data_IF_212591820914
#
_entry.id   IF_212591820914
#
_cell.length_a   1.000
_cell.length_b   1.000
_cell.length_c   1.000
_cell.angle_alpha   90.00
_cell.angle_beta   90.00
_cell.angle_gamma   90.00
#
_symmetry.space_group_name_H-M   'P 1'
#
loop_
_entity.id
_entity.type
_entity.pdbx_description
1 polymer ?
#
# COMPACT_ATOMS: atom_id res chain seq x y z
N UNK A 1 5.24 10.78 -1.05
CA UNK A 1 5.82 9.19 -0.37
C UNK A 1 4.88 8.54 -0.65
N UNK A 2 4.86 6.89 -0.86
CA UNK A 2 3.94 6.43 -0.33
C UNK A 2 3.21 5.62 0.65
N UNK A 3 2.29 5.48 1.33
CA UNK A 3 1.92 4.49 2.34
C UNK A 3 1.25 3.80 2.34
N UNK A 4 1.99 2.20 3.01
CA UNK A 4 1.28 1.11 2.93
C UNK A 4 0.67 0.93 4.26
N UNK A 5 -0.48 0.13 4.44
CA UNK A 5 -1.56 -0.21 5.64
C UNK A 5 -1.78 -1.67 5.25
N UNK A 6 -2.34 -2.23 6.76
CA UNK A 6 -3.86 -3.13 6.17
C UNK A 6 -4.73 -3.20 5.68
N UNK A 7 -4.90 -2.19 5.17
CA UNK A 7 -5.99 -1.39 4.43
C UNK A 7 -7.51 -2.16 5.28
N UNK A 8 -7.53 -1.97 6.45
CA UNK A 8 -8.85 -2.46 6.82
C UNK A 8 -9.67 -1.17 7.69
N UNK A 9 -10.82 -1.05 7.84
CA UNK A 9 -11.41 -0.23 8.67
C UNK A 9 -11.79 -0.48 10.29
N UNK A 10 -10.45 -0.48 10.75
CA UNK A 10 -10.34 -0.43 11.88
C UNK A 10 -9.17 -0.17 12.36
N UNK A 11 -8.90 0.06 13.86
CA UNK A 11 -7.40 0.55 14.47
C UNK A 11 -7.00 2.21 14.03
N UNK A 12 -5.94 1.33 13.81
CA UNK A 12 -4.09 2.68 13.40
C UNK A 12 -4.87 2.80 11.52
N UNK A 13 -5.39 1.80 11.00
CA UNK A 13 -5.54 2.05 9.64
C UNK A 13 -6.54 2.95 9.27
N UNK A 14 -7.55 3.05 10.25
CA UNK A 14 -8.73 4.10 10.23
C UNK A 14 -8.12 5.34 10.48
N UNK A 15 -7.76 5.60 11.61
CA UNK A 15 -6.99 6.54 12.06
C UNK A 15 -6.64 7.26 10.66
N UNK A 16 -5.40 6.53 9.91
CA UNK A 16 -4.72 7.19 9.06
C UNK A 16 -5.33 7.31 7.97
N UNK A 17 -6.42 7.09 7.76
CA UNK A 17 -7.53 7.11 6.17
C UNK A 17 -8.05 8.54 6.44
N UNK A 18 -8.73 8.42 8.15
CA UNK A 18 -9.10 9.88 8.30
C UNK A 18 -8.67 11.15 8.37
N UNK A 19 -7.04 10.87 8.86
CA UNK A 19 -5.99 12.03 8.54
C UNK A 19 -5.65 12.07 7.34
N UNK A 20 -5.71 11.41 6.47
CA UNK A 20 -5.54 11.95 5.05
C UNK A 20 -6.84 12.35 4.29
N UNK A 21 -8.24 11.96 4.31
CA UNK A 21 -9.15 12.63 4.03
C UNK A 21 -9.37 13.99 4.53
N UNK A 22 -8.95 14.43 6.02
CA UNK A 22 -8.72 15.76 6.39
C UNK A 22 -7.73 16.67 5.99
N UNK A 23 -6.73 16.35 5.22
CA UNK A 23 -5.66 16.83 4.96
C UNK A 23 -6.35 18.03 3.48
N UNK A 24 -6.32 19.43 3.75
CA UNK A 24 -7.07 20.10 3.17
C UNK A 24 -5.96 20.36 2.01
N UNK A 25 -6.67 20.13 0.69
CA UNK A 25 -6.28 20.37 -0.59
C UNK A 25 -5.22 22.10 -0.67
N UNK A 26 -5.00 22.39 -0.13
CA UNK A 26 -4.80 23.69 -0.14
C UNK A 26 -3.37 24.26 -0.14
N UNK A 27 -2.35 23.39 -0.29
CA UNK A 27 -1.59 23.68 -1.40
C UNK A 27 -1.00 23.03 -3.12
N UNK A 28 -1.33 24.14 -3.94
CA UNK A 28 -1.57 23.85 -5.29
C UNK A 28 -0.49 22.88 -5.72
N UNK A 29 0.40 22.73 -5.02
CA UNK A 29 1.38 21.94 -5.92
C UNK A 29 1.60 20.39 -5.10
N UNK A 30 0.82 19.91 -3.98
CA UNK A 30 0.96 19.14 -2.90
C UNK A 30 0.55 17.79 -4.03
N UNK A 31 1.48 16.75 -4.64
CA UNK A 31 1.10 15.27 -4.87
C UNK A 31 0.26 14.68 -4.09
N UNK A 32 -1.20 13.94 -4.29
CA UNK A 32 -1.97 12.99 -3.71
C UNK A 32 -0.66 12.30 -3.17
N UNK A 33 -0.99 11.87 -1.85
CA UNK A 33 -0.31 11.08 -1.12
C UNK A 33 -1.52 9.74 -1.50
N UNK A 34 -0.46 8.45 -1.76
CA UNK A 34 -1.25 7.21 -2.08
C UNK A 34 -1.08 6.34 -1.03
N UNK A 35 -2.21 6.21 -0.36
CA UNK A 35 -2.52 5.64 0.52
C UNK A 35 -2.85 4.21 0.06
N UNK A 36 -2.04 3.04 0.37
CA UNK A 36 -2.08 1.33 -0.39
C UNK A 36 -2.29 0.47 1.01
N UNK A 37 -3.65 -0.27 0.53
CA UNK A 37 -3.93 -1.49 1.57
C UNK A 37 -3.48 -2.80 0.85
N UNK A 38 -2.36 -3.44 2.02
CA UNK A 38 -2.59 -4.77 1.86
C UNK A 38 -2.86 -5.81 2.31
N UNK A 39 -3.56 -6.60 1.87
CA UNK A 39 -4.67 -7.73 3.28
C UNK A 39 -4.89 -9.40 2.10
N UNK A 40 -5.00 -9.83 3.22
CA UNK A 40 -5.17 -11.39 3.02
C UNK A 40 -6.69 -11.19 2.35
N UNK A 41 -7.10 -11.79 0.95
CA UNK A 41 -7.89 -11.92 0.19
C UNK A 41 -9.43 -12.29 0.72
N UNK A 42 -9.19 -13.17 1.59
CA UNK A 42 -10.37 -14.31 2.09
C UNK A 42 -10.78 -13.83 3.97
N UNK A 43 -9.92 -12.62 4.40
CA UNK A 43 -10.12 -11.87 5.16
C UNK A 43 -11.00 -10.55 5.24
N UNK A 44 -11.09 -10.18 3.89
CA UNK A 44 -12.01 -9.06 2.79
C UNK A 44 -13.72 -9.18 3.41
N UNK A 45 -14.32 -8.15 3.93
CA UNK A 45 -15.80 -8.48 3.52
C UNK A 45 -15.87 -8.49 2.03
N UNK A 46 -17.01 -8.98 1.64
CA UNK A 46 -17.55 -9.09 0.36
C UNK A 46 -16.65 -9.45 -0.72
N UNK A 47 -15.51 -10.12 -0.33
CA UNK A 47 -13.91 -10.43 -1.33
C UNK A 47 -15.05 -11.14 -2.62
N UNK A 48 -16.46 -12.04 -2.27
CA UNK A 48 -16.84 -12.58 -3.22
C UNK A 48 -17.27 -11.95 -4.73
N UNK A 49 -17.90 -10.50 -4.18
CA UNK A 49 -18.06 -9.67 -4.83
C UNK A 49 -17.09 -8.97 -6.08
N UNK A 50 -15.31 -8.84 -5.35
CA UNK A 50 -14.51 -8.49 -6.03
C UNK A 50 -13.85 -9.50 -7.49
N UNK A 51 -14.17 -10.41 -7.03
CA UNK A 51 -14.07 -11.86 -8.52
C UNK A 51 -14.58 -11.24 -9.17
N UNK A 52 -14.11 -9.87 -10.08
CA UNK A 52 -14.67 -9.56 -11.51
C UNK A 52 -13.60 -8.48 -11.77
N UNK A 53 -13.46 -9.01 -13.37
CA UNK A 53 -12.50 -8.47 -13.83
C UNK A 53 -12.90 -7.04 -14.44
N UNK A 54 -12.41 -5.99 -14.42
CA UNK A 54 -12.53 -4.79 -14.96
C UNK A 54 -13.75 -4.27 -14.88
N UNK A 55 -14.46 -4.28 -13.74
CA UNK A 55 -15.72 -3.86 -12.82
C UNK A 55 -15.85 -2.86 -11.52
N UNK A 56 -16.35 -2.10 -11.85
CA UNK A 56 -16.46 -1.43 -10.32
C UNK A 56 -17.90 -2.15 -9.79
N UNK A 57 -17.06 -2.41 -8.05
CA UNK A 57 -17.61 -2.91 -7.31
C UNK A 57 -17.93 -2.21 -5.64
N UNK A 58 -18.94 -2.01 -5.55
CA UNK A 58 -19.71 -1.62 -4.16
C UNK A 58 -19.43 -2.29 -3.43
N UNK A 59 -18.44 -2.19 -2.48
CA UNK A 59 -18.08 -2.92 -0.52
C UNK A 59 -19.45 -2.11 0.20
N UNK A 60 -20.12 -2.69 0.95
CA UNK A 60 -20.43 -2.50 2.11
C UNK A 60 -19.58 -1.53 3.12
N UNK A 61 -20.39 -0.66 3.93
CA UNK A 61 -19.52 0.11 5.26
C UNK A 61 -20.19 -0.42 6.24
N UNK A 62 -21.71 -1.23 6.01
CA UNK A 62 -21.98 -1.51 7.03
C UNK A 62 -21.35 -2.34 8.00
N UNK A 63 -20.66 -2.29 9.20
CA UNK A 63 -20.44 -3.54 9.99
C UNK A 63 -21.45 -4.83 10.33
N UNK A 64 -21.26 -5.57 9.71
CA UNK A 64 -21.98 -6.90 10.10
C UNK A 64 -21.67 -7.62 11.05
N UNK A 65 -22.06 -8.33 11.80
CA UNK A 65 -22.03 -9.28 13.19
C UNK A 65 -21.26 -10.48 12.72
N UNK A 66 -21.13 -10.66 11.58
CA UNK A 66 -20.29 -11.74 10.86
C UNK A 66 -18.66 -11.80 11.93
N UNK A 67 -18.34 -12.28 13.07
CA UNK A 67 -16.94 -12.62 13.13
C UNK A 67 -16.22 -12.76 12.12
N UNK A 68 -15.09 -11.97 12.44
CA UNK A 68 -13.98 -12.90 11.43
C UNK A 68 -14.00 -11.92 10.25
N UNK A 69 -14.57 -11.07 9.59
CA UNK A 69 -14.57 -10.38 8.61
C UNK A 69 -14.38 -8.90 8.65
N UNK A 70 -12.76 -7.99 7.72
CA UNK A 70 -12.66 -6.51 8.03
C UNK A 70 -13.36 -5.94 6.78
N UNK A 71 -14.10 -4.49 7.11
CA UNK A 71 -14.17 -3.45 6.26
C UNK A 71 -12.97 -3.08 5.77
N UNK A 72 -13.10 -2.71 4.13
CA UNK A 72 -12.10 -1.79 3.75
C UNK A 72 -12.30 -0.88 3.78
N UNK A 73 -11.13 0.37 4.41
CA UNK A 73 -11.34 1.38 4.67
C UNK A 73 -11.40 2.67 3.38
N UNK A 74 -12.17 3.49 3.46
CA UNK A 74 -12.73 3.70 2.29
C UNK A 74 -12.01 4.89 1.69
N UNK A 75 -11.19 5.75 2.60
CA UNK A 75 -9.65 6.54 2.02
C UNK A 75 -8.80 6.14 1.63
N UNK A 76 -8.28 5.13 1.28
CA UNK A 76 -7.05 4.37 0.69
C UNK A 76 -7.64 4.17 -0.89
N UNK A 77 -6.37 4.95 -1.62
CA UNK A 77 -6.73 4.81 -3.25
C UNK A 77 -6.50 3.38 -4.01
N UNK A 78 -5.76 2.76 -3.38
CA UNK A 78 -4.93 1.36 -3.86
C UNK A 78 -5.51 0.59 -2.74
N UNK A 79 -5.73 -1.02 -3.76
CA UNK A 79 -5.63 -1.99 -2.47
C UNK A 79 -4.94 -3.72 -3.29
N UNK A 80 -4.35 -4.23 -2.47
CA UNK A 80 -3.56 -5.32 -2.67
C UNK A 80 -4.27 -6.57 -2.06
N UNK A 81 -4.99 -7.11 -2.72
CA UNK A 81 -5.41 -8.53 -2.25
C UNK A 81 -4.25 -9.79 -2.57
N UNK A 82 -3.95 -10.31 -1.18
CA UNK A 82 -3.29 -11.77 -1.41
C UNK A 82 -3.76 -12.95 -1.19
N UNK A 83 -4.36 -13.42 -2.33
CA UNK A 83 -5.36 -14.96 -1.63
C UNK A 83 -3.81 -16.03 -1.44
N UNK A 84 -4.26 -16.56 -0.23
CA UNK A 84 -3.83 -17.41 0.48
C UNK A 84 -4.22 -18.85 0.58
N UNK A 85 -5.48 -18.98 -0.35
CA UNK A 85 -6.61 -19.93 -0.52
C UNK A 85 -8.01 -20.04 1.27
N UNK A 86 -7.55 -18.79 1.83
CA UNK A 86 -7.67 -19.23 3.43
C UNK A 86 -9.09 -18.33 3.03
N UNK A 87 -10.23 -18.67 3.94
CA UNK A 87 -11.19 -18.29 4.13
C UNK A 87 -11.46 -17.31 5.84
N UNK A 88 -11.43 -16.08 5.84
CA UNK A 88 -11.55 -15.74 7.32
C UNK A 88 -10.05 -15.42 8.09
N UNK A 89 -9.03 -15.93 7.54
CA UNK A 89 -8.09 -16.07 8.08
C UNK A 89 -6.84 -14.82 7.94
N UNK A 90 -6.38 -13.96 8.65
CA UNK A 90 -5.33 -12.86 8.74
C UNK A 90 -3.77 -13.11 8.54
N UNK A 91 -2.99 -12.66 7.56
CA UNK A 91 -1.65 -12.90 7.97
C UNK A 91 -1.46 -13.72 6.84
N UNK A 92 -1.72 -14.36 5.57
CA UNK A 92 -1.52 -14.23 4.47
C UNK A 92 -0.91 -13.44 3.35
N UNK A 93 -0.99 -11.71 4.23
CA UNK A 93 -0.18 -11.37 3.17
C UNK A 93 1.21 -10.75 3.91
N UNK A 94 1.46 -10.85 5.02
CA UNK A 94 2.89 -11.00 5.81
C UNK A 94 4.10 -10.86 4.65
N UNK A 95 3.97 -12.27 4.57
CA UNK A 95 5.28 -12.56 3.18
C UNK A 95 5.34 -11.89 2.17
N UNK A 96 4.06 -11.54 1.62
CA UNK A 96 4.08 -10.80 0.09
C UNK A 96 4.53 -9.20 0.70
N UNK A 97 4.30 -8.31 2.00
CA UNK A 97 4.46 -7.52 2.51
C UNK A 97 6.01 -7.43 2.61
N UNK A 98 6.70 -8.41 3.43
CA UNK A 98 8.61 -8.24 2.91
C UNK A 98 8.99 -8.24 2.00
N UNK A 99 8.63 -8.87 1.18
CA UNK A 99 8.52 -9.67 -0.26
C UNK A 99 8.66 -8.03 -1.46
N UNK A 100 7.61 -7.30 -1.16
CA UNK A 100 7.38 -5.68 -1.72
C UNK A 100 8.39 -5.06 -1.40
N UNK A 101 8.41 -4.75 0.00
CA UNK A 101 9.31 -3.98 0.90
C UNK A 101 10.96 -4.07 0.32
N UNK A 102 11.51 -5.23 0.05
CA UNK A 102 12.74 -5.72 -0.11
C UNK A 102 12.59 -5.11 -1.81
N UNK A 103 11.48 -5.43 -2.91
CA UNK A 103 11.39 -5.46 -4.09
C UNK A 103 11.53 -3.70 -4.27
N UNK A 104 11.17 -2.64 -4.05
CA UNK A 104 10.96 -1.52 -3.77
C UNK A 104 12.42 -0.99 -3.44
N UNK A 105 12.80 -1.58 -2.26
CA UNK A 105 14.66 -0.83 -2.07
C UNK A 105 15.24 -1.31 -3.26
N UNK A 106 15.67 -2.30 -4.03
CA UNK A 106 15.81 -3.34 -4.17
C UNK A 106 15.86 -2.57 -6.29
N UNK A 107 14.29 -2.58 -6.52
CA UNK A 107 14.50 -1.74 -7.86
C UNK A 107 14.57 -0.54 -8.07
N UNK A 108 14.24 0.10 -6.69
CA UNK A 108 15.15 1.58 -7.05
C UNK A 108 16.44 2.23 -7.03
N UNK A 109 17.26 0.49 -6.90
CA UNK A 109 18.62 0.61 -6.80
C UNK A 109 19.04 0.59 -8.57
N UNK A 110 18.39 -0.10 -9.18
CA UNK A 110 18.29 -0.82 -10.60
C UNK A 110 17.87 -0.08 -11.48
N UNK A 111 16.64 0.63 -11.42
CA UNK A 111 16.23 1.71 -12.55
C UNK A 111 16.89 2.60 -12.68
N UNK A 112 17.85 3.17 -11.40
CA UNK A 112 18.67 4.36 -10.85
C UNK A 112 20.05 4.31 -11.51
N UNK A 113 20.59 3.13 -11.67
CA UNK A 113 21.70 2.36 -12.01
C UNK A 113 21.75 2.21 -13.91
N UNK A 114 20.62 2.27 -14.23
CA UNK A 114 20.73 2.18 -16.27
C UNK A 114 20.81 4.01 -16.12
N UNK A 115 19.92 4.70 -15.10
CA UNK A 115 19.90 5.95 -15.79
C UNK A 115 21.18 6.41 -15.07
N UNK A 116 22.14 6.34 -14.17
CA UNK A 116 23.64 6.36 -14.22
C UNK A 116 24.71 6.71 -14.93
N UNK A 117 24.27 5.09 -15.06
CA UNK A 117 24.96 4.45 -16.24
C UNK A 117 24.90 5.00 -18.01
N UNK A 118 23.72 5.97 -18.19
CA UNK A 118 23.31 6.78 -19.39
C UNK A 118 24.38 7.72 -18.98
N UNK A 119 24.31 8.50 -17.49
CA UNK A 119 24.69 10.05 -17.17
C UNK A 119 26.28 9.66 -17.10
N UNK A 120 27.02 8.62 -16.92
CA UNK A 120 28.48 8.42 -16.62
C UNK A 120 29.20 8.05 -18.34
N UNK A 121 28.18 8.15 -19.29
CA UNK A 121 29.34 8.60 -20.61
C UNK A 121 29.14 9.68 -20.97
N UNK A 122 28.35 10.75 -19.70
CA UNK A 122 28.64 11.98 -20.02
C UNK A 122 29.07 12.83 -18.71
N UNK A 123 30.39 12.26 -18.33
CA UNK A 123 31.30 13.30 -17.30
C UNK A 123 30.51 14.01 -16.42
N UNK A 124 30.63 13.75 -15.11
CA UNK A 124 31.65 14.54 -14.09
C UNK A 124 31.44 13.85 -12.91
N UNK A 125 32.28 13.35 -11.75
CA UNK A 125 32.07 12.94 -10.95
C UNK A 125 31.61 13.94 -9.46
N UNK A 126 30.39 12.97 -8.88
CA UNK A 126 29.88 13.41 -7.30
C UNK A 126 29.86 12.54 -6.48
N UNK A 127 30.08 12.97 -5.25
CA UNK A 127 30.01 11.73 -3.62
C UNK A 127 28.80 10.87 -3.68
N UNK A 128 29.60 9.49 -3.20
CA UNK A 128 29.02 8.20 -3.18
C UNK A 128 27.86 8.24 -1.93
N UNK A 129 26.71 9.07 -1.77
CA UNK A 129 25.72 8.50 -1.65
C UNK A 129 24.88 7.35 -1.32
N UNK A 130 24.46 6.54 -0.59
CA UNK A 130 23.74 5.32 -0.89
C UNK A 130 22.27 5.49 -1.09
N UNK A 131 22.67 5.20 -2.78
CA UNK A 131 20.90 5.62 -3.28
C UNK A 131 19.73 4.46 -3.53
N UNK A 132 19.25 3.93 -2.04
CA UNK A 132 18.43 3.19 -1.92
C UNK A 132 16.83 3.97 -1.68
N UNK A 133 15.81 3.42 -2.28
CA UNK A 133 14.73 4.40 -1.68
C UNK A 133 14.54 4.15 -1.04
N UNK A 134 14.56 5.01 0.62
CA UNK A 134 14.54 4.73 2.13
C UNK A 134 12.93 4.24 2.55
N UNK A 135 13.26 3.25 2.91
CA UNK A 135 11.53 2.38 3.69
C UNK A 135 11.62 2.67 5.16
N UNK A 136 10.48 3.19 5.58
CA UNK A 136 10.75 3.71 7.02
C UNK A 136 9.22 2.51 7.52
N UNK A 137 9.55 1.95 9.15
CA UNK A 137 8.57 1.47 9.88
C UNK A 137 8.10 2.28 10.43
N UNK A 138 6.99 2.90 10.77
CA UNK A 138 5.94 3.46 11.66
C UNK A 138 5.46 2.28 12.54
N UNK A 139 5.52 2.10 13.77
CA UNK A 139 4.70 1.10 14.63
C UNK A 139 3.98 2.05 15.88
N UNK A 140 2.54 1.71 15.73
CA UNK A 140 1.64 2.69 16.55
C UNK A 140 1.27 1.62 17.48
N UNK A 141 1.28 1.63 18.37
CA UNK A 141 0.16 1.12 19.21
C UNK A 141 -1.82 1.39 19.45
#
# INVERSE_FOLDING_TARGET
AWIITGGNDAGIMKLIGDIIQLKPDSSFNSKPVRLIGIATWGSVRDFDLLDVQGKIVRCSKQRNDKKDEVGLEPNHTHFVFVDDKTVRKYGGEIMFRVKLEQAITSATAMYRTESYIDQMTSSTQQQQKSNYAPVVLLVVE
#
